data_IF_260527304408
#
_entry.id   IF_260527304408
#
_cell.length_a   1.000
_cell.length_b   1.000
_cell.length_c   1.000
_cell.angle_alpha   90.00
_cell.angle_beta   90.00
_cell.angle_gamma   90.00
#
_symmetry.space_group_name_H-M   'P 1'
#
loop_
_entity.id
_entity.type
_entity.pdbx_description
1 polymer ?
#
# COMPACT_ATOMS: atom_id res chain seq x y z
N UNK A 1 0.22 1.82 -0.96
CA UNK A 1 -0.45 2.68 -0.02
C UNK A 1 -0.82 1.55 0.96
N UNK A 2 -0.99 0.39 1.04
CA UNK A 2 -1.20 -0.20 2.51
C UNK A 2 -0.24 0.09 3.26
N UNK A 3 0.83 0.42 3.36
CA UNK A 3 1.95 0.91 4.66
C UNK A 3 1.41 2.13 4.93
N UNK A 4 0.47 2.66 4.51
CA UNK A 4 -0.27 4.41 5.03
C UNK A 4 -1.28 3.24 6.11
N UNK A 5 -0.81 3.91 7.50
CA UNK A 5 -2.02 3.04 8.66
C UNK A 5 -3.13 3.57 8.60
N UNK A 6 -3.46 4.77 7.79
CA UNK A 6 -5.13 4.89 7.44
C UNK A 6 -5.52 3.96 6.40
N UNK A 7 -4.97 3.78 5.42
CA UNK A 7 -5.63 2.88 4.30
C UNK A 7 -5.59 1.44 4.81
N UNK A 8 -4.60 0.68 5.73
CA UNK A 8 -4.38 -0.42 6.14
C UNK A 8 -5.75 -0.79 7.08
N UNK A 9 -6.32 0.62 8.09
CA UNK A 9 -7.22 0.22 8.97
C UNK A 9 -8.49 0.65 8.53
N UNK A 10 -8.94 1.45 6.63
CA UNK A 10 -9.75 1.07 6.12
C UNK A 10 -9.94 -0.16 5.60
N UNK A 11 -9.10 -0.74 4.62
CA UNK A 11 -9.40 -2.25 4.24
C UNK A 11 -9.84 -3.16 5.59
N UNK A 12 -9.39 -2.80 7.06
CA UNK A 12 -9.74 -3.78 8.03
C UNK A 12 -11.39 -3.32 8.32
N UNK A 13 -11.64 -2.35 8.99
CA UNK A 13 -13.21 -2.12 8.45
C UNK A 13 -13.85 -2.59 7.37
N UNK A 14 -13.38 -2.56 6.22
CA UNK A 14 -14.37 -3.18 4.97
C UNK A 14 -14.40 -4.39 5.12
N UNK A 15 -13.41 -5.40 5.60
CA UNK A 15 -13.09 -6.94 5.56
C UNK A 15 -14.03 -7.00 7.15
N UNK A 16 -13.86 -6.28 8.11
CA UNK A 16 -14.79 -6.82 9.36
C UNK A 16 -16.33 -6.04 9.36
N UNK A 17 -16.60 -5.59 8.13
CA UNK A 17 -18.40 -5.40 7.84
C UNK A 17 -18.86 -6.30 7.27
N UNK A 18 -17.94 -6.47 6.40
CA UNK A 18 -18.19 -8.17 5.42
C UNK A 18 -18.69 -9.28 6.32
N UNK A 19 -17.71 -9.30 7.11
CA UNK A 19 -17.23 -10.87 8.37
C UNK A 19 -18.09 -10.80 9.62
N UNK A 20 -19.03 -9.84 9.59
CA UNK A 20 -19.76 -9.35 10.87
C UNK A 20 -20.66 -10.69 11.43
N UNK A 21 -19.62 -11.37 12.49
CA UNK A 21 -20.76 -12.61 13.04
C UNK A 21 -21.59 -11.91 14.45
N UNK A 22 -22.92 -12.59 14.74
CA UNK A 22 -23.07 -12.24 16.44
C UNK A 22 -23.79 -13.85 16.42
N UNK A 23 -23.45 -14.04 17.64
CA UNK A 23 -24.39 -15.72 18.93
C UNK A 23 -25.73 -15.75 17.96
N UNK A 24 -26.46 -14.73 17.33
CA UNK A 24 -27.58 -14.97 16.89
C UNK A 24 -27.61 -15.23 15.52
N UNK A 25 -27.01 -14.25 14.87
CA UNK A 25 -26.77 -14.51 13.35
C UNK A 25 -25.09 -14.85 12.88
N UNK A 26 -24.72 -16.24 12.46
CA UNK A 26 -23.73 -17.07 12.19
C UNK A 26 -23.28 -16.40 10.79
N UNK A 27 -22.30 -16.36 10.41
CA UNK A 27 -21.68 -15.74 9.46
C UNK A 27 -22.19 -16.25 8.08
N UNK A 28 -22.43 -17.62 8.19
CA UNK A 28 -22.92 -18.53 7.17
C UNK A 28 -23.95 -19.60 7.54
N UNK A 29 -25.29 -19.00 6.90
CA UNK A 29 -26.00 -20.09 7.08
C UNK A 29 -26.90 -20.76 5.88
N UNK A 30 -26.91 -22.15 6.29
CA UNK A 30 -27.27 -22.95 5.61
C UNK A 30 -28.94 -23.50 5.79
N UNK A 31 -29.64 -22.92 4.55
CA UNK A 31 -30.78 -23.56 4.60
C UNK A 31 -31.26 -24.82 3.44
N UNK A 32 -31.47 -25.59 4.09
CA UNK A 32 -31.80 -26.87 3.13
C UNK A 32 -32.79 -27.80 3.73
N UNK A 33 -33.55 -27.94 3.06
CA UNK A 33 -34.89 -29.18 3.43
C UNK A 33 -34.30 -30.24 3.55
N UNK A 34 -33.13 -30.83 2.98
CA UNK A 34 -32.61 -32.20 3.50
C UNK A 34 -31.52 -32.15 4.36
N UNK A 35 -32.08 -32.67 5.72
CA UNK A 35 -30.65 -32.77 6.71
C UNK A 35 -29.09 -33.36 6.25
N UNK A 36 -29.41 -34.70 5.57
CA UNK A 36 -28.04 -35.35 5.23
C UNK A 36 -27.25 -34.11 4.56
N UNK A 37 -27.59 -33.48 3.07
CA UNK A 37 -27.15 -32.47 2.45
C UNK A 37 -26.58 -31.51 3.46
N UNK A 38 -27.48 -31.00 4.02
CA UNK A 38 -27.12 -29.72 5.10
C UNK A 38 -25.63 -30.30 6.01
N UNK A 39 -25.91 -31.56 7.00
CA UNK A 39 -25.01 -31.59 7.59
C UNK A 39 -23.04 -31.88 6.73
N UNK A 40 -23.43 -32.56 5.72
CA UNK A 40 -22.01 -32.38 4.45
C UNK A 40 -21.77 -31.11 4.14
N UNK A 41 -22.94 -30.09 4.34
CA UNK A 41 -22.62 -28.97 3.61
C UNK A 41 -22.13 -27.80 5.05
N UNK A 42 -22.52 -28.34 5.99
CA UNK A 42 -21.43 -27.79 7.43
C UNK A 42 -20.28 -28.27 7.69
N UNK A 43 -19.86 -29.14 7.33
CA UNK A 43 -18.53 -29.84 7.16
C UNK A 43 -17.84 -29.41 6.68
N UNK A 44 -18.23 -29.07 5.18
CA UNK A 44 -17.18 -28.46 4.18
C UNK A 44 -16.88 -27.22 4.50
N UNK A 45 -18.12 -26.70 5.11
CA UNK A 45 -17.61 -24.62 5.17
C UNK A 45 -16.92 -24.81 7.03
N UNK A 46 -17.48 -25.55 7.61
CA UNK A 46 -16.96 -24.97 9.02
C UNK A 46 -15.33 -26.20 9.27
N UNK A 47 -15.96 -27.07 8.66
CA UNK A 47 -14.50 -27.80 8.98
C UNK A 47 -13.51 -28.02 8.19
N UNK A 48 -13.61 -28.12 6.59
CA UNK A 48 -12.57 -28.20 5.63
C UNK A 48 -11.96 -27.05 5.57
N UNK A 49 -13.18 -25.74 5.36
CA UNK A 49 -12.61 -24.75 4.52
C UNK A 49 -12.10 -23.96 5.76
N UNK A 50 -12.53 -24.14 7.11
CA UNK A 50 -12.63 -23.30 8.24
C UNK A 50 -12.79 -21.84 8.01
N UNK A 51 -14.11 -21.45 7.05
CA UNK A 51 -14.67 -20.61 7.06
C UNK A 51 -14.75 -19.13 8.09
N UNK A 52 -15.32 -19.65 9.16
CA UNK A 52 -15.10 -18.35 10.47
C UNK A 52 -13.71 -18.06 10.25
N UNK A 53 -12.62 -18.75 10.49
CA UNK A 53 -11.28 -18.57 10.49
C UNK A 53 -10.05 -17.37 9.00
N UNK A 54 -11.22 -18.33 8.01
CA UNK A 54 -10.19 -17.94 6.98
C UNK A 54 -11.14 -16.72 6.51
N UNK A 55 -12.05 -16.28 6.31
CA UNK A 55 -13.06 -15.31 5.13
C UNK A 55 -12.62 -14.06 5.48
N UNK A 56 -11.99 -13.58 6.86
CA UNK A 56 -11.56 -12.26 7.17
C UNK A 56 -10.51 -12.05 6.12
N UNK A 57 -9.44 -12.87 5.95
CA UNK A 57 -8.09 -12.66 5.52
C UNK A 57 -8.36 -13.01 4.00
N UNK A 58 -9.12 -13.30 3.21
CA UNK A 58 -10.19 -13.80 1.72
C UNK A 58 -10.62 -12.22 1.53
N UNK A 59 -11.47 -11.89 2.42
CA UNK A 59 -12.17 -10.75 2.03
C UNK A 59 -11.22 -9.32 1.92
N UNK A 60 -10.27 -9.24 3.13
CA UNK A 60 -9.52 -8.13 3.08
C UNK A 60 -8.43 -8.11 1.90
N UNK A 61 -8.42 -8.93 1.38
CA UNK A 61 -7.30 -9.25 -0.10
C UNK A 61 -8.18 -8.88 -1.11
N UNK A 62 -9.15 -9.70 -0.94
CA UNK A 62 -10.35 -9.12 -2.03
C UNK A 62 -10.46 -7.58 -1.96
N UNK A 63 -10.40 -7.12 -1.30
CA UNK A 63 -10.65 -5.40 -1.04
C UNK A 63 -9.40 -5.07 -1.42
N UNK A 64 -8.47 -5.29 -1.62
CA UNK A 64 -7.29 -4.68 -1.42
C UNK A 64 -7.10 -4.68 -3.35
N UNK A 65 -7.00 -5.89 -3.72
CA UNK A 65 -6.41 -6.39 -4.58
C UNK A 65 -7.65 -6.66 -5.82
N UNK A 66 -9.15 -6.39 -5.55
CA UNK A 66 -9.62 -6.35 -6.34
C UNK A 66 -10.69 -7.80 -6.43
N UNK A 67 -9.64 -9.06 -6.73
CA UNK A 67 -9.41 -10.16 -7.23
C UNK A 67 -9.50 -11.20 -5.86
N UNK A 68 -9.29 -12.53 -5.47
CA UNK A 68 -8.69 -13.16 -4.46
C UNK A 68 -9.49 -14.73 -5.59
N UNK A 69 -7.99 -15.65 -5.63
CA UNK A 69 -7.86 -16.78 -6.32
C UNK A 69 -7.95 -17.87 -4.79
N UNK A 70 -8.61 -18.69 -4.46
CA UNK A 70 -8.40 -20.36 -4.03
C UNK A 70 -8.44 -21.12 -4.72
N UNK A 71 -7.47 -22.15 -4.76
CA UNK A 71 -7.12 -23.28 -5.32
C UNK A 71 -7.90 -24.19 -4.73
N UNK A 72 -8.72 -25.05 -5.51
CA UNK A 72 -9.12 -26.55 -4.69
C UNK A 72 -8.70 -28.03 -5.10
N UNK A 73 -8.17 -28.10 -3.58
CA UNK A 73 -7.55 -29.73 -3.68
C UNK A 73 -8.83 -30.52 -3.56
N UNK A 74 -8.97 -31.23 -4.71
CA UNK A 74 -10.44 -31.94 -5.10
C UNK A 74 -9.83 -33.37 -5.04
N UNK A 75 -10.90 -34.31 -4.06
CA UNK A 75 -10.12 -36.08 -4.60
C UNK A 75 -11.22 -36.61 -5.07
N UNK A 76 -11.64 -37.19 -5.78
CA UNK A 76 -12.36 -38.12 -6.37
C UNK A 76 -13.75 -38.90 -5.53
N UNK A 77 -12.58 -39.51 -4.13
CA UNK A 77 -13.44 -40.36 -2.95
C UNK A 77 -13.97 -39.01 -2.12
N UNK A 78 -13.23 -38.14 -1.60
CA UNK A 78 -13.71 -37.28 -0.46
C UNK A 78 -13.97 -35.90 -1.08
N UNK A 79 -14.21 -35.37 -2.38
CA UNK A 79 -14.26 -34.66 -2.52
C UNK A 79 -13.47 -33.31 -2.33
N UNK A 80 -13.77 -32.20 -1.76
CA UNK A 80 -13.06 -30.98 -1.30
C UNK A 80 -11.84 -31.52 0.17
N UNK A 81 -11.00 -31.24 -0.32
CA UNK A 81 -9.64 -32.13 0.90
C UNK A 81 -9.00 -30.46 1.30
N UNK A 82 -8.87 -29.58 0.97
CA UNK A 82 -8.17 -28.43 1.46
C UNK A 82 -8.28 -27.10 0.34
N UNK A 83 -7.87 -25.85 0.32
CA UNK A 83 -8.35 -25.07 0.20
C UNK A 83 -7.33 -23.81 0.31
N UNK A 84 -6.45 -23.18 -0.71
CA UNK A 84 -5.23 -22.67 -0.71
C UNK A 84 -5.24 -21.19 -1.57
N UNK A 85 -5.06 -20.17 -0.39
CA UNK A 85 -5.08 -19.02 -0.98
C UNK A 85 -3.93 -18.91 -1.88
N UNK A 86 -4.34 -18.68 -3.13
CA UNK A 86 -3.22 -18.07 -4.35
C UNK A 86 -2.89 -16.13 -3.97
N UNK A 87 -1.15 -15.94 -4.22
CA UNK A 87 -1.18 -14.51 -4.19
C UNK A 87 -2.17 -14.17 -5.66
N UNK A 88 -3.05 -13.03 -5.81
CA UNK A 88 -3.71 -12.43 -6.40
C UNK A 88 -2.57 -11.82 -7.73
N UNK A 89 -1.75 -11.72 -7.22
CA UNK A 89 0.09 -10.57 -8.44
C UNK A 89 -0.04 -11.83 -9.18
N UNK A 90 0.06 -13.27 -9.24
CA UNK A 90 0.83 -14.42 -9.94
C UNK A 90 -0.02 -14.86 -10.73
N UNK A 91 -1.47 -14.86 -10.26
CA UNK A 91 -2.75 -15.56 -10.93
C UNK A 91 -2.82 -14.70 -12.60
N UNK A 92 -2.94 -15.53 -13.64
CA UNK A 92 -3.79 -14.83 -14.39
C UNK A 92 -4.54 -15.97 -15.26
N UNK A 93 -5.47 -14.83 -15.16
CA UNK A 93 -6.84 -15.65 -16.54
C UNK A 93 -6.66 -15.76 -17.67
N UNK A 94 -6.44 -17.02 -18.49
CA UNK A 94 -6.09 -17.57 -19.72
C UNK A 94 -7.86 -17.58 -20.41
N UNK A 95 -7.86 -16.99 -21.48
CA UNK A 95 -9.45 -17.05 -21.93
C UNK A 95 -9.15 -17.10 -23.40
N UNK A 96 -9.97 -18.22 -24.23
CA UNK A 96 -9.25 -18.37 -25.66
C UNK A 96 -8.91 -19.19 -25.82
N UNK A 97 -7.73 -20.32 -24.58
CA UNK A 97 -6.86 -20.81 -25.11
C UNK A 97 -7.81 -21.82 -25.89
N UNK A 98 -8.72 -22.54 -26.29
CA UNK A 98 -9.37 -23.62 -26.79
C UNK A 98 -10.11 -22.68 -27.92
N UNK A 99 -9.66 -23.27 -29.28
CA UNK A 99 -10.21 -22.86 -30.79
C UNK A 99 -11.33 -23.50 -30.83
N UNK A 100 -12.35 -24.19 -29.95
CA UNK A 100 -13.27 -24.91 -29.60
C UNK A 100 -14.94 -24.39 -28.99
N UNK A 101 -14.28 -23.95 -28.25
CA UNK A 101 -15.12 -23.10 -26.60
C UNK A 101 -14.01 -21.58 -26.31
N UNK A 102 -14.89 -20.60 -26.69
CA UNK A 102 -14.77 -19.23 -26.89
C UNK A 102 -14.89 -19.24 -25.26
N UNK A 103 -15.33 -19.64 -24.45
CA UNK A 103 -15.48 -19.60 -23.13
C UNK A 103 -14.80 -20.39 -22.14
N UNK A 104 -14.10 -21.15 -22.71
CA UNK A 104 -12.99 -22.01 -21.86
C UNK A 104 -12.16 -20.71 -21.06
N UNK A 105 -11.99 -21.01 -19.93
CA UNK A 105 -10.93 -20.25 -18.81
C UNK A 105 -10.14 -21.14 -18.40
N UNK A 106 -8.44 -21.41 -18.27
CA UNK A 106 -8.14 -21.41 -17.56
C UNK A 106 -6.84 -20.52 -16.42
N UNK A 107 -6.47 -20.75 -15.45
CA UNK A 107 -5.73 -20.07 -14.38
C UNK A 107 -4.28 -20.48 -14.61
N UNK A 108 -3.32 -19.66 -14.81
CA UNK A 108 -1.81 -19.58 -14.78
C UNK A 108 -1.40 -18.93 -13.85
N UNK A 109 -0.38 -19.96 -12.99
CA UNK A 109 0.11 -19.11 -11.96
C UNK A 109 1.74 -19.13 -12.33
N UNK A 110 2.06 -17.84 -12.44
CA UNK A 110 3.12 -17.37 -13.50
C UNK A 110 4.89 -17.83 -12.42
N UNK A 111 4.75 -17.58 -11.26
CA UNK A 111 5.83 -18.09 -10.67
C UNK A 111 5.76 -19.52 -10.39
N UNK A 112 5.02 -20.62 -10.35
CA UNK A 112 4.92 -21.69 -10.55
C UNK A 112 4.61 -22.29 -11.53
N UNK A 113 4.55 -22.18 -12.71
CA UNK A 113 4.25 -22.32 -14.19
C UNK A 113 3.72 -23.61 -14.17
N UNK A 114 2.45 -23.51 -13.37
CA UNK A 114 1.44 -24.41 -12.87
C UNK A 114 0.24 -23.66 -14.11
N UNK A 115 -0.81 -24.81 -15.03
CA UNK A 115 -1.91 -24.27 -15.31
C UNK A 115 -3.07 -24.66 -14.62
N UNK A 116 -4.19 -24.22 -14.27
CA UNK A 116 -5.19 -25.09 -13.34
C UNK A 116 -5.93 -24.54 -14.32
N UNK A 117 -7.21 -25.68 -14.09
CA UNK A 117 -8.71 -25.80 -14.98
C UNK A 117 -9.51 -25.00 -14.32
N UNK A 118 -10.44 -24.52 -14.78
CA UNK A 118 -11.92 -23.23 -14.10
C UNK A 118 -12.41 -24.10 -12.54
N UNK A 119 -12.15 -25.27 -12.66
CA UNK A 119 -12.88 -25.65 -11.70
C UNK A 119 -12.45 -25.69 -10.50
N UNK A 120 -11.05 -26.20 -10.69
CA UNK A 120 -9.72 -25.97 -9.75
C UNK A 120 -9.92 -25.05 -9.15
N UNK A 121 -10.39 -23.15 -9.86
CA UNK A 121 -9.93 -22.47 -9.22
C UNK A 121 -10.79 -21.74 -8.69
N UNK A 122 -11.47 -20.86 -7.82
CA UNK A 122 -12.61 -20.61 -7.20
C UNK A 122 -12.09 -19.23 -7.93
N UNK A 123 -12.65 -18.18 -8.09
CA UNK A 123 -12.19 -16.96 -8.30
C UNK A 123 -13.52 -15.79 -7.42
N UNK A 124 -13.02 -15.38 -6.66
CA UNK A 124 -13.92 -14.30 -6.14
C UNK A 124 -13.12 -12.91 -6.66
N UNK A 125 -14.25 -11.58 -6.95
CA UNK A 125 -13.75 -10.63 -7.33
C UNK A 125 -15.04 -9.27 -6.89
N UNK A 126 -14.54 -8.39 -6.64
CA UNK A 126 -15.54 -7.05 -6.50
C UNK A 126 -15.68 -6.60 -7.68
N UNK A 127 -17.09 -6.11 -7.99
CA UNK A 127 -17.35 -5.94 -9.46
C UNK A 127 -17.70 -4.29 -9.23
N UNK A 128 -16.94 -4.26 -10.24
CA UNK A 128 -17.00 -2.41 -9.98
C UNK A 128 -16.53 -1.49 -11.58
N UNK A 129 -15.20 -1.02 -12.14
CA UNK A 129 -15.35 -0.78 -12.98
C UNK A 129 -15.03 -1.42 -14.44
N UNK A 130 -15.79 -1.86 -15.37
CA UNK A 130 -16.29 -2.43 -16.98
C UNK A 130 -14.68 -2.63 -17.43
N UNK A 131 -13.90 -1.47 -17.15
CA UNK A 131 -12.31 -1.36 -17.85
C UNK A 131 -11.54 -2.92 -17.30
N UNK A 132 -11.86 -3.08 -16.38
CA UNK A 132 -11.05 -4.33 -15.79
C UNK A 132 -11.52 -5.53 -15.77
N UNK A 133 -12.71 -5.89 -16.78
CA UNK A 133 -13.27 -6.93 -16.71
C UNK A 133 -12.10 -7.74 -17.68
N UNK A 134 -12.24 -9.21 -16.99
CA UNK A 134 -12.84 -9.76 -16.59
C UNK A 134 -12.54 -10.14 -15.16
N UNK A 135 -11.82 -9.29 -14.32
CA UNK A 135 -10.91 -8.81 -12.97
C UNK A 135 -11.93 -7.89 -12.43
N UNK A 136 -11.71 -8.19 -11.12
CA UNK A 136 -12.55 -7.39 -10.09
C UNK A 136 -11.50 -5.95 -9.96
N UNK A 137 -12.16 -4.77 -9.36
CA UNK A 137 -11.80 -3.25 -9.20
C UNK A 137 -11.60 -3.01 -7.69
N UNK A 138 -10.39 -3.20 -7.04
CA UNK A 138 -9.87 -2.70 -6.40
C UNK A 138 -10.76 -1.64 -5.03
N UNK A 139 -11.26 -1.91 -3.88
CA UNK A 139 -11.77 -1.08 -3.32
C UNK A 139 -10.84 0.61 -3.25
N UNK A 140 -9.52 0.45 -3.83
CA UNK A 140 -8.77 1.44 -3.23
C UNK A 140 -8.04 2.03 -4.60
N UNK A 141 -9.32 1.79 -5.13
CA UNK A 141 -8.23 2.30 -6.86
C UNK A 141 -9.60 4.07 -6.71
N UNK A 142 -10.36 3.66 -6.74
CA UNK A 142 -10.80 5.33 -6.81
C UNK A 142 -10.15 6.44 -5.53
N UNK A 143 -9.31 5.78 -4.80
CA UNK A 143 -8.71 6.97 -3.82
C UNK A 143 -6.91 6.93 -4.35
N UNK A 144 -6.36 6.35 -4.99
CA UNK A 144 -5.59 6.01 -5.81
C UNK A 144 -4.37 7.19 -5.95
N UNK A 145 -5.82 8.02 -6.66
CA UNK A 145 -5.26 9.33 -7.31
C UNK A 145 -5.22 10.70 -6.72
N UNK A 146 -5.89 10.88 -5.32
CA UNK A 146 -5.43 11.71 -4.46
C UNK A 146 -4.27 11.10 -3.22
N UNK A 147 -4.57 10.07 -2.87
CA UNK A 147 -3.64 8.86 -2.30
C UNK A 147 -2.07 9.49 -2.87
N UNK A 148 -1.74 9.47 -4.37
CA UNK A 148 -0.59 9.99 -4.50
C UNK A 148 -0.25 11.65 -4.65
N UNK A 149 -1.64 12.58 -5.09
CA UNK A 149 -1.24 13.51 -4.89
C UNK A 149 -0.81 14.05 -3.46
N UNK A 150 -1.60 13.48 -2.23
CA UNK A 150 -1.21 13.76 -0.84
C UNK A 150 0.14 13.12 -0.49
N UNK A 151 0.75 12.15 -1.36
CA UNK A 151 2.12 11.86 -1.09
C UNK A 151 3.13 13.37 -1.70
N UNK A 152 2.89 13.51 -2.61
CA UNK A 152 3.71 14.84 -3.62
C UNK A 152 3.69 16.15 -2.55
N UNK A 153 2.10 16.26 -1.68
CA UNK A 153 2.28 17.52 -0.75
C UNK A 153 3.09 17.42 0.36
N UNK A 154 2.99 15.62 0.92
CA UNK A 154 3.91 15.93 2.11
C UNK A 154 5.56 15.64 2.17
N UNK A 155 6.23 14.98 0.97
CA UNK A 155 7.22 15.53 0.20
C UNK A 155 7.99 16.55 0.23
N UNK A 156 6.89 17.73 -0.40
CA UNK A 156 6.73 18.61 -0.59
C UNK A 156 7.06 19.62 0.38
N UNK A 157 5.71 19.03 1.57
CA UNK A 157 6.11 19.97 2.89
C UNK A 157 7.65 19.91 3.72
N UNK A 158 7.72 18.55 3.12
CA UNK A 158 9.53 17.83 4.45
C UNK A 158 9.95 18.77 3.76
N UNK A 159 10.36 18.60 2.31
CA UNK A 159 11.20 19.37 1.78
C UNK A 159 11.74 21.49 1.90
N UNK A 160 10.27 21.67 1.96
CA UNK A 160 10.07 23.24 2.50
C UNK A 160 10.49 22.82 3.68
N UNK A 161 10.00 22.49 4.33
CA UNK A 161 10.59 22.98 6.16
C UNK A 161 12.01 22.58 6.33
N UNK A 162 12.26 21.57 6.09
CA UNK A 162 13.76 21.58 5.50
C UNK A 162 14.92 22.54 5.00
N UNK A 163 14.58 23.13 4.31
CA UNK A 163 15.05 24.27 3.32
C UNK A 163 15.03 25.54 3.78
N UNK A 164 13.71 25.70 5.03
CA UNK A 164 13.73 26.75 5.32
C UNK A 164 13.66 26.88 7.09
N UNK A 165 14.05 25.32 7.27
CA UNK A 165 14.28 25.41 8.55
C UNK A 165 15.74 25.99 8.90
N UNK A 166 16.32 26.50 8.55
CA UNK A 166 17.73 27.65 9.06
C UNK A 166 16.84 29.17 9.36
N UNK A 167 17.47 29.39 10.76
CA UNK A 167 17.11 30.23 11.36
C UNK A 167 17.23 31.50 10.55
N UNK A 168 16.43 32.31 9.91
CA UNK A 168 16.65 33.88 8.98
C UNK A 168 17.36 34.66 10.36
N UNK A 169 18.56 34.83 10.61
CA UNK A 169 18.78 36.10 11.36
C UNK A 169 19.08 37.26 10.76
N UNK A 170 18.51 38.24 11.30
CA UNK A 170 18.40 39.84 10.86
C UNK A 170 19.48 40.37 12.18
N UNK A 171 20.38 40.77 11.31
CA UNK A 171 21.42 41.74 11.53
C UNK A 171 21.39 43.53 11.54
N UNK A 172 20.66 43.55 12.61
CA UNK A 172 20.47 45.76 12.98
C UNK A 172 22.08 46.18 13.08
N UNK A 173 22.72 46.64 12.20
CA UNK A 173 23.96 47.35 12.46
C UNK A 173 23.80 48.82 12.66
N UNK A 174 24.39 49.33 13.42
CA UNK A 174 24.18 50.48 13.97
C UNK A 174 25.50 51.52 13.06
N UNK A 175 25.08 52.46 12.22
CA UNK A 175 26.44 53.02 11.53
C UNK A 175 26.94 54.33 12.32
N UNK A 176 25.96 54.66 13.01
CA UNK A 176 26.81 56.14 13.84
C UNK A 176 27.14 57.29 12.61
N UNK A 177 27.85 58.02 13.16
CA UNK A 177 28.07 58.65 11.99
C UNK A 177 29.08 58.66 10.66
N UNK A 178 29.45 57.46 10.12
CA UNK A 178 29.87 57.43 8.71
C UNK A 178 29.67 57.77 7.99
N UNK A 179 29.91 58.46 7.04
CA UNK A 179 29.28 59.02 5.51
C UNK A 179 28.89 57.92 4.75
N UNK A 180 27.65 58.24 4.13
CA UNK A 180 26.91 57.58 3.07
C UNK A 180 27.72 56.37 2.23
N UNK A 181 28.95 57.45 1.73
CA UNK A 181 29.31 57.01 0.49
C UNK A 181 30.58 56.02 0.94
N UNK A 182 30.78 55.39 2.35
CA UNK A 182 31.64 54.94 3.23
C UNK A 182 30.89 53.57 3.94
N UNK A 183 29.37 53.97 3.74
CA UNK A 183 28.85 52.70 4.50
C UNK A 183 28.83 51.86 3.87
N UNK A 184 28.42 51.26 2.19
CA UNK A 184 28.08 49.76 1.70
C UNK A 184 29.79 49.38 1.66
N UNK A 185 31.31 50.47 1.84
CA UNK A 185 32.49 49.67 2.72
C UNK A 185 32.73 48.84 3.98
N UNK A 186 31.72 49.44 4.54
CA UNK A 186 31.53 49.27 6.05
C UNK A 186 30.91 47.66 6.33
N UNK A 187 29.82 47.86 5.68
CA UNK A 187 28.73 46.83 4.98
C UNK A 187 29.63 45.50 4.72
N UNK A 188 30.11 45.58 3.72
CA UNK A 188 31.06 44.55 2.94
C UNK A 188 31.96 44.11 3.74
N UNK A 189 33.12 44.74 4.53
CA UNK A 189 33.62 44.13 5.71
C UNK A 189 33.39 43.31 6.98
N UNK A 190 31.66 44.06 6.93
CA UNK A 190 31.26 43.04 8.48
C UNK A 190 30.65 41.77 7.74
N UNK A 191 29.84 41.74 6.39
CA UNK A 191 29.21 40.68 5.98
C UNK A 191 30.72 39.47 5.23
N UNK A 192 31.87 40.33 5.44
CA UNK A 192 33.21 39.62 5.35
C UNK A 192 32.99 38.74 6.41
N UNK A 193 33.48 39.15 7.68
CA UNK A 193 33.99 38.95 9.00
C UNK A 193 33.08 37.81 9.42
N UNK A 194 31.48 38.01 8.79
CA UNK A 194 30.70 36.70 9.37
C UNK A 194 30.57 35.68 8.52
N UNK A 195 31.29 36.31 7.38
CA UNK A 195 31.17 34.70 6.11
C UNK A 195 32.02 33.47 7.14
N UNK A 196 31.21 32.01 6.68
CA UNK A 196 32.24 30.75 7.44
C UNK A 196 33.73 31.30 6.97
N UNK A 197 34.44 31.22 7.45
CA UNK A 197 35.73 31.15 7.17
C UNK A 197 36.17 29.56 7.26
N UNK A 198 36.59 28.94 6.34
CA UNK A 198 37.04 27.40 6.29
C UNK A 198 38.49 27.28 6.74
N UNK A 199 38.65 27.07 8.35
CA UNK A 199 40.11 26.81 9.09
C UNK A 199 40.36 25.71 8.42
N UNK A 200 41.62 25.75 7.55
CA UNK A 200 42.66 24.40 7.41
C UNK A 200 43.10 24.00 8.09
N UNK A 201 42.80 23.08 9.09
CA UNK A 201 43.93 22.61 9.86
C UNK A 201 45.54 21.83 9.24
N UNK A 202 46.68 22.81 9.66
CA UNK A 202 47.74 22.77 9.07
C UNK A 202 48.14 21.52 9.45
N UNK A 203 48.10 20.86 10.22
CA UNK A 203 48.56 19.61 11.31
C UNK A 203 48.07 18.73 10.29
N UNK A 204 46.53 18.16 10.16
CA UNK A 204 46.09 17.15 9.53
C UNK A 204 45.30 17.50 7.94
N UNK A 205 45.70 18.89 7.61
CA UNK A 205 44.99 19.03 6.31
C UNK A 205 43.39 18.72 6.06
N UNK A 206 42.88 18.76 7.13
CA UNK A 206 41.92 18.59 7.16
C UNK A 206 40.79 19.63 7.21
N UNK A 207 39.74 20.25 6.39
CA UNK A 207 39.10 21.18 7.04
C UNK A 207 38.17 21.61 8.59
N UNK A 208 38.67 21.62 9.03
CA UNK A 208 38.10 22.40 10.69
C UNK A 208 36.88 23.05 10.17
N UNK A 209 35.54 22.65 10.10
CA UNK A 209 33.98 23.29 10.05
C UNK A 209 33.67 23.53 11.55
N UNK A 210 34.23 23.84 12.10
CA UNK A 210 33.79 24.86 13.66
C UNK A 210 32.83 26.06 13.59
N UNK A 211 32.13 25.18 13.72
CA UNK A 211 30.71 26.06 13.48
C UNK A 211 30.95 27.84 14.60
N UNK A 212 30.69 28.99 13.50
CA UNK A 212 30.91 29.64 14.00
C UNK A 212 29.26 30.28 14.26
N UNK A 213 29.27 30.55 15.66
CA UNK A 213 27.30 30.69 15.81
C UNK A 213 27.17 31.95 15.16
N UNK A 214 27.93 32.99 15.02
CA UNK A 214 27.62 34.13 14.21
C UNK A 214 27.93 34.31 12.39
N UNK A 215 28.46 32.77 11.78
CA UNK A 215 28.49 32.88 10.59
C UNK A 215 26.80 33.29 10.19
N UNK A 216 26.81 34.06 8.56
CA UNK A 216 26.17 34.18 7.87
C UNK A 216 26.35 33.17 6.51
N UNK A 217 25.21 32.20 5.87
CA UNK A 217 25.72 32.14 4.52
C UNK A 217 25.55 32.53 3.79
#
# INVERSE_FOLDING_TARGET
>A
MEYTPEIASGLDIYADEMTVSSPIQPLLKINCPNEEIKEVLNQLFYSTLNLEFNIFGWCRSMCKYGDYFLYLDIDESLGVKNVIGLPPSEIERLEGEDKTNANYVQFQWNSGGLTFENWQIAHFRILGNDKYAPYGTSALESSRRIWRQLQLLEDAMMAYRVVRSPERRVFYIDVGGINETEVEGHMQNIVTQMKRNQVIDQASGRVDLRYNPMSVD
#
